data_IF_728229067929
#
_entry.id   IF_728229067929
#
_cell.length_a   1.000
_cell.length_b   1.000
_cell.length_c   1.000
_cell.angle_alpha   90.00
_cell.angle_beta   90.00
_cell.angle_gamma   90.00
#
_symmetry.space_group_name_H-M   'P 1'
#
loop_
_entity.id
_entity.type
_entity.pdbx_description
1 polymer ?
#
# COMPACT_ATOMS: atom_id res chain seq x y z
N UNK A 1 -16.21 -17.91 22.03
CA UNK A 1 -16.32 -17.36 20.75
C UNK A 1 -16.90 -16.06 20.73
N UNK A 2 -18.66 -15.72 21.26
CA UNK A 2 -18.91 -14.23 20.76
C UNK A 2 -17.89 -13.05 21.37
N UNK A 3 -17.58 -13.34 22.49
CA UNK A 3 -16.38 -12.12 22.73
C UNK A 3 -15.42 -11.59 21.94
N UNK A 4 -14.82 -13.33 21.25
CA UNK A 4 -14.10 -12.93 20.57
C UNK A 4 -14.07 -12.67 19.31
N UNK A 5 -15.50 -12.48 18.50
CA UNK A 5 -15.87 -11.80 17.56
C UNK A 5 -16.32 -10.34 17.99
N UNK A 6 -16.42 -10.50 19.09
CA UNK A 6 -17.31 -8.71 19.53
C UNK A 6 -15.51 -7.81 19.28
N UNK A 7 -14.67 -8.43 19.45
CA UNK A 7 -13.26 -7.68 19.95
C UNK A 7 -12.78 -8.64 18.34
N UNK A 8 -12.51 -8.70 17.83
CA UNK A 8 -11.88 -9.20 16.44
C UNK A 8 -12.48 -8.21 15.56
N UNK A 9 -13.83 -8.73 15.16
CA UNK A 9 -14.61 -7.70 13.74
C UNK A 9 -14.26 -6.35 13.99
N UNK A 10 -14.71 -5.55 15.12
CA UNK A 10 -14.45 -4.16 14.98
C UNK A 10 -13.11 -3.73 15.07
N UNK A 11 -12.15 -4.98 15.58
CA UNK A 11 -10.80 -4.14 15.80
C UNK A 11 -10.07 -4.49 13.80
N UNK A 12 -10.04 -5.17 13.26
CA UNK A 12 -10.02 -5.70 11.65
C UNK A 12 -10.79 -4.15 10.43
N UNK A 13 -12.00 -4.42 11.11
CA UNK A 13 -12.39 -2.97 10.53
C UNK A 13 -12.03 -1.84 10.57
N UNK A 14 -11.84 -1.47 11.98
CA UNK A 14 -10.84 -0.29 12.91
C UNK A 14 -9.95 -0.11 11.77
N UNK A 15 -9.11 -1.29 11.40
CA UNK A 15 -7.74 -1.26 11.05
C UNK A 15 -7.94 -0.72 9.65
N UNK A 16 -9.08 -1.58 8.56
CA UNK A 16 -9.62 -1.48 7.44
C UNK A 16 -9.99 0.07 7.29
N UNK A 17 -10.50 0.90 8.06
CA UNK A 17 -10.66 1.56 7.69
C UNK A 17 -9.96 2.79 7.75
N UNK A 18 -8.89 2.59 8.95
CA UNK A 18 -8.10 3.22 9.39
C UNK A 18 -6.54 3.61 8.09
N UNK A 19 -6.18 2.56 7.80
CA UNK A 19 -5.23 2.15 6.56
C UNK A 19 -6.24 2.95 5.44
N UNK A 20 -7.31 2.79 5.06
CA UNK A 20 -7.98 3.20 3.97
C UNK A 20 -7.68 5.02 4.12
N UNK A 21 -8.56 5.82 4.98
CA UNK A 21 -8.56 6.82 5.42
C UNK A 21 -7.19 7.56 5.37
N UNK A 22 -5.67 6.55 5.74
CA UNK A 22 -4.40 7.10 5.68
C UNK A 22 -3.99 6.73 4.01
N UNK A 23 -4.52 6.24 2.97
CA UNK A 23 -4.11 6.13 1.74
C UNK A 23 -5.13 6.86 1.25
N UNK A 24 -6.33 6.86 1.06
CA UNK A 24 -7.29 7.48 0.31
C UNK A 24 -7.07 9.65 0.20
N UNK A 25 -6.65 9.25 -0.97
CA UNK A 25 -7.23 11.12 -1.27
C UNK A 25 -8.26 11.94 -1.44
N UNK A 26 -8.85 13.19 -0.93
CA UNK A 26 -9.72 13.28 -0.63
C UNK A 26 -11.08 13.37 -2.08
N UNK A 27 -10.42 13.22 -3.35
CA UNK A 27 -10.90 12.67 -4.51
C UNK A 27 -11.43 11.77 -5.30
N UNK A 28 -10.67 10.29 -4.04
CA UNK A 28 -11.44 9.08 -4.49
C UNK A 28 -12.53 8.91 -4.62
N UNK A 29 -13.05 8.12 -6.25
CA UNK A 29 -14.60 7.78 -6.24
C UNK A 29 -15.09 6.94 -4.51
N UNK A 30 -16.33 7.28 -4.48
CA UNK A 30 -16.51 6.07 -3.40
C UNK A 30 -16.40 4.55 -3.79
N UNK A 31 -16.70 4.22 -4.92
CA UNK A 31 -16.88 2.98 -5.34
C UNK A 31 -15.69 2.07 -5.55
N UNK A 32 -14.42 3.01 -5.58
CA UNK A 32 -13.03 2.56 -5.25
C UNK A 32 -12.69 2.08 -4.03
N UNK A 33 -13.38 3.59 -3.29
CA UNK A 33 -13.06 3.31 -1.56
C UNK A 33 -13.31 2.05 -1.28
N UNK A 34 -14.79 1.95 -1.17
CA UNK A 34 -15.54 0.68 -0.83
C UNK A 34 -14.70 -0.53 -1.57
N UNK A 35 -14.55 -0.91 -2.72
CA UNK A 35 -14.08 -2.09 -3.01
C UNK A 35 -12.34 -2.43 -2.58
N UNK A 36 -11.24 -1.35 -2.56
CA UNK A 36 -10.47 -1.28 -2.17
C UNK A 36 -10.54 -1.95 -0.37
N UNK A 37 -11.41 -1.00 0.02
CA UNK A 37 -11.86 -1.49 1.53
C UNK A 37 -12.26 -2.91 2.06
N UNK A 38 -13.07 -3.28 0.97
CA UNK A 38 -13.56 -4.86 0.76
C UNK A 38 -12.30 -6.21 0.96
N UNK A 39 -11.29 -5.54 -0.54
CA UNK A 39 -10.30 -6.58 -0.57
C UNK A 39 -9.23 -6.24 0.54
N UNK A 40 -9.19 -5.41 1.31
CA UNK A 40 -8.48 -5.54 2.29
C UNK A 40 -9.21 -6.32 3.75
N UNK A 41 -10.22 -6.10 3.52
CA UNK A 41 -11.16 -7.03 4.46
C UNK A 41 -10.69 -8.35 4.46
N UNK A 42 -11.12 -8.90 3.20
CA UNK A 42 -10.97 -10.36 2.36
C UNK A 42 -9.29 -10.57 3.11
N UNK A 43 -8.25 -10.06 3.10
CA UNK A 43 -7.00 -9.86 3.37
C UNK A 43 -6.76 -10.01 4.66
N UNK A 44 -7.56 -9.34 5.61
CA UNK A 44 -7.25 -9.16 6.91
C UNK A 44 -7.76 -10.23 7.15
N UNK A 45 -9.27 -10.48 7.01
CA UNK A 45 -9.66 -11.79 7.16
C UNK A 45 -9.64 -12.79 8.38
N UNK A 46 -8.53 -13.25 7.73
CA UNK A 46 -7.54 -14.66 7.85
C UNK A 46 -7.70 -14.43 9.59
N UNK A 47 -7.37 -13.52 10.53
CA UNK A 47 -7.36 -13.01 11.96
C UNK A 47 -8.55 -13.27 12.10
N UNK A 48 -10.06 -13.55 11.64
CA UNK A 48 -10.57 -13.91 12.51
C UNK A 48 -10.96 -15.63 12.03
N UNK A 49 -10.69 -15.82 10.93
CA UNK A 49 -11.51 -17.58 10.39
C UNK A 49 -10.20 -18.19 10.81
N UNK A 50 -8.57 -17.80 11.38
CA UNK A 50 -7.99 -18.82 11.77
C UNK A 50 -8.26 -19.66 13.19
N UNK A 51 -8.07 -18.34 14.14
CA UNK A 51 -8.84 -19.13 15.40
C UNK A 51 -10.36 -19.60 15.62
N UNK A 52 -11.00 -18.82 14.67
CA UNK A 52 -12.57 -19.53 14.92
C UNK A 52 -12.38 -20.93 14.16
N UNK A 53 -11.85 -21.19 13.13
CA UNK A 53 -11.89 -23.11 12.08
C UNK A 53 -10.76 -23.70 13.33
N UNK A 54 -9.57 -23.09 14.20
CA UNK A 54 -9.17 -24.14 15.39
C UNK A 54 -9.84 -25.01 16.48
N UNK A 55 -10.86 -23.49 16.89
CA UNK A 55 -11.69 -23.69 17.77
C UNK A 55 -12.66 -24.66 17.48
N UNK A 56 -13.50 -24.67 16.37
CA UNK A 56 -14.36 -25.55 15.62
C UNK A 56 -13.56 -27.18 15.41
N UNK A 57 -12.77 -27.01 15.19
CA UNK A 57 -11.50 -28.36 14.95
C UNK A 57 -11.41 -29.24 16.51
N UNK A 58 -11.53 -28.47 17.28
CA UNK A 58 -10.97 -28.33 19.09
C UNK A 58 -12.06 -29.20 19.62
N UNK A 59 -13.63 -27.89 19.69
CA UNK A 59 -15.05 -28.56 20.06
C UNK A 59 -15.53 -29.72 19.57
N UNK A 60 -15.29 -30.19 18.19
CA UNK A 60 -15.99 -30.71 17.39
C UNK A 60 -17.46 -30.11 16.54
N UNK A 61 -17.60 -29.25 16.97
CA UNK A 61 -18.83 -28.60 16.28
C UNK A 61 -18.81 -28.62 14.72
N UNK A 62 -20.06 -28.80 14.36
CA UNK A 62 -20.09 -28.74 12.81
C UNK A 62 -19.48 -27.69 11.93
N UNK A 63 -19.05 -27.75 10.98
CA UNK A 63 -18.12 -27.13 10.46
C UNK A 63 -18.51 -26.24 9.39
N UNK A 64 -20.11 -26.46 8.85
CA UNK A 64 -20.42 -25.65 7.56
C UNK A 64 -20.49 -24.22 7.74
N UNK A 65 -20.59 -23.32 8.80
CA UNK A 65 -20.58 -22.22 8.97
C UNK A 65 -19.02 -21.08 8.26
N UNK A 66 -18.04 -22.63 8.90
CA UNK A 66 -16.52 -21.65 8.42
C UNK A 66 -16.36 -22.43 7.52
N UNK A 67 -16.46 -23.15 7.04
CA UNK A 67 -15.99 -23.72 5.22
C UNK A 67 -16.87 -22.42 4.39
N UNK A 68 -17.96 -22.17 4.71
CA UNK A 68 -18.64 -21.12 4.16
C UNK A 68 -18.01 -19.77 4.13
N UNK A 69 -17.16 -19.38 5.13
CA UNK A 69 -16.71 -18.09 5.39
C UNK A 69 -15.26 -18.28 4.45
N UNK A 70 -14.76 -19.65 4.41
CA UNK A 70 -13.47 -19.92 3.88
C UNK A 70 -13.66 -19.67 2.49
N UNK A 71 -14.60 -20.53 2.09
CA UNK A 71 -14.90 -20.25 0.77
C UNK A 71 -15.12 -19.27 -0.26
N UNK A 72 -16.29 -18.41 0.90
CA UNK A 72 -16.83 -16.99 0.41
C UNK A 72 -15.24 -16.17 0.38
N UNK A 73 -14.38 -15.93 1.71
CA UNK A 73 -13.15 -15.78 1.36
C UNK A 73 -12.27 -15.56 0.26
N UNK A 74 -12.30 -16.60 -0.34
CA UNK A 74 -11.44 -17.33 -1.34
C UNK A 74 -11.77 -16.46 -2.66
N UNK A 75 -13.32 -17.22 -3.13
CA UNK A 75 -14.13 -16.64 -4.45
C UNK A 75 -14.12 -15.13 -4.25
N UNK A 76 -14.03 -14.05 -3.07
CA UNK A 76 -14.30 -13.24 -2.99
C UNK A 76 -12.83 -12.59 -3.48
N UNK A 77 -11.60 -12.98 -2.72
CA UNK A 77 -10.36 -12.69 -3.19
C UNK A 77 -10.10 -13.01 -4.80
N UNK A 78 -10.07 -14.07 -4.86
CA UNK A 78 -10.04 -14.31 -6.87
C UNK A 78 -10.77 -13.26 -7.16
N UNK A 79 -11.87 -13.37 -7.19
CA UNK A 79 -12.83 -12.19 -8.27
C UNK A 79 -12.21 -11.03 -8.13
N UNK A 80 -11.94 -10.39 -7.03
CA UNK A 80 -11.16 -9.01 -6.68
C UNK A 80 -10.03 -8.95 -7.60
N UNK A 81 -9.26 -9.65 -7.00
CA UNK A 81 -7.66 -9.77 -7.99
C UNK A 81 -7.82 -9.95 -9.55
N UNK A 82 -8.71 -10.79 -9.86
CA UNK A 82 -8.50 -11.14 -11.09
C UNK A 82 -9.30 -10.39 -12.24
N UNK A 83 -10.65 -9.78 -11.41
CA UNK A 83 -11.97 -9.54 -12.29
C UNK A 83 -11.89 -7.61 -12.03
N UNK A 84 -12.47 -7.33 -10.54
CA UNK A 84 -12.92 -6.05 -10.38
C UNK A 84 -11.96 -5.23 -10.20
N UNK A 85 -10.91 -5.83 -9.21
CA UNK A 85 -9.39 -4.36 -9.60
C UNK A 85 -8.86 -4.24 -10.28
N UNK A 86 -8.48 -5.24 -11.34
CA UNK A 86 -7.68 -4.76 -12.83
C UNK A 86 -8.88 -3.95 -13.75
N UNK A 87 -10.38 -4.15 -13.82
CA UNK A 87 -10.92 -3.51 -13.74
C UNK A 87 -11.29 -2.46 -14.04
N UNK A 88 -11.78 -1.91 -12.68
CA UNK A 88 -11.28 -0.05 -11.58
C UNK A 88 -10.00 0.59 -12.21
N UNK A 89 -9.03 -0.38 -12.37
CA UNK A 89 -7.74 0.72 -12.64
C UNK A 89 -7.86 0.82 -13.85
N UNK A 90 -7.92 -0.12 -15.00
CA UNK A 90 -8.12 0.29 -16.31
C UNK A 90 -9.50 1.63 -16.71
N UNK A 91 -10.40 1.13 -15.66
CA UNK A 91 -11.68 2.48 -15.86
C UNK A 91 -10.80 3.86 -15.10
N UNK A 92 -10.34 3.60 -13.94
CA UNK A 92 -9.95 4.93 -13.83
C UNK A 92 -8.91 5.92 -14.13
N UNK A 93 -7.58 4.65 -14.84
CA UNK A 93 -6.68 4.90 -16.21
C UNK A 93 -7.53 6.08 -17.08
N UNK A 94 -8.34 5.26 -17.60
CA UNK A 94 -8.74 6.15 -19.06
C UNK A 94 -9.55 7.64 -18.80
N UNK A 95 -8.91 8.16 -19.99
CA UNK A 95 -9.04 9.36 -20.32
C UNK A 95 -10.26 9.59 -20.90
N UNK A 96 -11.43 8.83 -21.69
CA UNK A 96 -12.58 8.84 -22.21
C UNK A 96 -13.36 9.55 -21.62
N UNK A 97 -14.85 10.07 -22.87
CA UNK A 97 -15.71 11.48 -22.11
C UNK A 97 -16.76 10.44 -21.55
N UNK A 98 -16.73 9.10 -21.69
CA UNK A 98 -18.01 8.48 -21.62
C UNK A 98 -17.72 7.49 -20.73
N UNK A 99 -18.71 7.06 -19.83
CA UNK A 99 -18.57 5.83 -19.31
C UNK A 99 -18.50 3.97 -19.81
N UNK A 100 -18.94 4.21 -21.01
CA UNK A 100 -18.93 2.94 -22.20
C UNK A 100 -17.57 2.97 -22.53
N UNK A 101 -17.25 4.19 -23.38
CA UNK A 101 -15.98 3.80 -23.98
C UNK A 101 -14.13 3.61 -22.91
N UNK A 102 -14.81 4.27 -21.56
CA UNK A 102 -13.93 4.31 -20.59
C UNK A 102 -13.97 2.32 -19.84
N UNK A 103 -15.00 1.95 -19.79
CA UNK A 103 -15.00 0.53 -19.42
C UNK A 103 -14.95 -0.55 -20.97
N UNK A 104 -14.83 -0.05 -21.72
CA UNK A 104 -14.49 -0.64 -23.44
C UNK A 104 -12.80 -0.50 -23.34
N UNK A 105 -12.53 0.59 -22.72
CA UNK A 105 -10.78 0.77 -22.89
C UNK A 105 -10.43 -0.15 -22.02
N UNK A 106 -10.58 0.06 -20.93
CA UNK A 106 -10.08 -1.11 -19.56
C UNK A 106 -10.55 -2.67 -19.75
N UNK A 107 -11.75 -2.79 -20.48
CA UNK A 107 -11.66 -4.06 -20.58
C UNK A 107 -10.62 -4.65 -22.26
N UNK A 108 -10.41 -3.91 -22.62
CA UNK A 108 -9.30 -4.07 -23.87
C UNK A 108 -8.06 -4.31 -23.30
N UNK A 109 -7.37 -3.46 -22.09
CA UNK A 109 -6.43 -3.36 -22.11
C UNK A 109 -5.92 -4.82 -20.83
N UNK A 110 -7.26 -5.19 -20.31
CA UNK A 110 -7.16 -6.31 -19.25
C UNK A 110 -7.30 -7.48 -20.42
N UNK A 111 -7.97 -7.23 -20.87
CA UNK A 111 -8.06 -8.65 -22.38
C UNK A 111 -6.44 -8.91 -22.85
N UNK A 112 -6.01 -7.96 -23.24
CA UNK A 112 -4.57 -7.95 -24.10
C UNK A 112 -3.51 -8.75 -22.58
N UNK A 113 -3.51 -7.88 -21.59
CA UNK A 113 -3.07 -8.47 -20.69
C UNK A 113 -3.28 -10.31 -20.29
N UNK A 114 -4.32 -10.69 -20.41
CA UNK A 114 -5.16 -12.27 -19.92
C UNK A 114 -4.48 -12.70 -21.81
N UNK A 115 -4.68 -12.30 -22.86
CA UNK A 115 -4.24 -12.90 -24.10
C UNK A 115 -2.72 -13.19 -23.52
N UNK A 116 -1.85 -12.25 -23.33
CA UNK A 116 0.01 -12.46 -23.25
C UNK A 116 -0.12 -13.78 -22.24
N UNK A 117 -0.72 -13.88 -21.17
CA UNK A 117 -0.99 -14.59 -20.26
C UNK A 117 -1.38 -16.48 -20.52
N UNK A 118 -2.11 -16.30 -21.86
CA UNK A 118 -2.74 -17.29 -22.44
C UNK A 118 -1.99 -17.59 -23.08
N UNK A 119 -1.36 -16.99 -24.07
CA UNK A 119 0.12 -17.35 -25.00
C UNK A 119 0.82 -18.05 -24.37
N UNK A 120 1.48 -17.65 -23.60
CA UNK A 120 2.40 -17.95 -22.39
C UNK A 120 2.05 -19.37 -21.77
N UNK A 121 0.76 -19.22 -21.03
CA UNK A 121 0.47 -20.63 -20.63
C UNK A 121 0.04 -22.03 -21.75
N UNK A 122 0.08 -21.19 -22.86
CA UNK A 122 -0.34 -22.14 -24.28
C UNK A 122 1.03 -23.04 -24.84
N UNK A 123 1.89 -22.03 -24.60
CA UNK A 123 3.20 -22.35 -24.89
C UNK A 123 3.75 -23.36 -23.41
N UNK A 124 3.90 -23.05 -22.47
CA UNK A 124 3.86 -24.27 -21.49
C UNK A 124 3.37 -25.35 -21.45
N UNK A 125 1.70 -25.25 -22.51
CA UNK A 125 1.20 -26.46 -21.95
C UNK A 125 1.61 -27.46 -23.42
N UNK A 126 2.25 -27.06 -24.72
CA UNK A 126 2.46 -27.36 -25.85
C UNK A 126 4.15 -27.99 -25.39
N UNK A 127 4.84 -27.17 -24.55
CA UNK A 127 6.10 -27.61 -23.96
C UNK A 127 5.98 -29.07 -23.08
N UNK A 128 4.85 -29.00 -21.91
CA UNK A 128 4.22 -29.99 -21.33
C UNK A 128 4.04 -31.35 -22.11
N UNK A 129 3.20 -31.33 -23.44
CA UNK A 129 2.85 -32.07 -24.13
C UNK A 129 3.88 -32.76 -24.79
N UNK A 130 4.65 -32.06 -25.14
CA UNK A 130 6.13 -32.35 -25.67
C UNK A 130 6.94 -33.28 -25.12
N UNK A 131 6.76 -33.01 -24.08
CA UNK A 131 7.61 -33.69 -22.96
C UNK A 131 7.03 -35.02 -21.97
N UNK A 132 5.86 -35.13 -22.54
CA UNK A 132 4.92 -36.50 -22.38
C UNK A 132 5.15 -37.59 -22.79
N UNK A 133 6.65 -37.95 -23.65
CA UNK A 133 7.18 -39.02 -23.68
C UNK A 133 7.96 -39.38 -22.78
N UNK A 134 8.14 -38.82 -21.36
CA UNK A 134 9.44 -38.67 -20.24
C UNK A 134 8.16 -38.46 -18.91
N UNK A 135 6.93 -38.51 -19.00
CA UNK A 135 6.17 -37.92 -17.72
C UNK A 135 4.33 -38.56 -17.98
N UNK A 136 3.70 -39.30 -17.02
CA UNK A 136 2.79 -39.89 -17.17
C UNK A 136 1.91 -39.25 -16.72
N UNK A 137 2.40 -38.09 -15.67
CA UNK A 137 1.78 -37.25 -14.74
C UNK A 137 0.33 -36.41 -15.61
N UNK A 138 -0.75 -36.49 -15.18
CA UNK A 138 -1.73 -34.86 -14.90
C UNK A 138 -1.64 -34.06 -15.62
N UNK A 139 -1.93 -32.84 -16.64
CA UNK A 139 -1.54 -31.68 -16.98
C UNK A 139 -2.08 -30.80 -15.69
N UNK A 140 -3.22 -31.11 -15.32
CA UNK A 140 -4.12 -30.50 -14.26
C UNK A 140 -3.16 -30.50 -13.06
N UNK A 141 -2.63 -31.99 -12.61
CA UNK A 141 -1.79 -31.92 -11.29
C UNK A 141 -0.55 -30.97 -11.31
N UNK A 142 -0.02 -31.16 -12.77
CA UNK A 142 1.29 -29.93 -12.44
C UNK A 142 0.58 -29.04 -12.30
N UNK A 143 -0.20 -28.24 -12.81
CA UNK A 143 -1.00 -27.21 -13.14
C UNK A 143 -1.01 -26.73 -11.47
N UNK A 144 -1.63 -27.60 -10.65
CA UNK A 144 -2.02 -27.24 -9.14
C UNK A 144 -0.92 -27.45 -8.36
N UNK A 145 0.33 -27.85 -8.90
CA UNK A 145 1.92 -28.44 -8.14
C UNK A 145 2.42 -27.08 -8.45
N UNK A 146 2.47 -26.43 -10.05
CA UNK A 146 2.99 -25.13 -10.01
C UNK A 146 2.49 -24.08 -9.34
N UNK A 147 0.99 -23.80 -9.02
CA UNK A 147 0.23 -22.37 -8.44
C UNK A 147 0.74 -22.60 -7.26
N UNK A 148 0.72 -23.98 -6.36
CA UNK A 148 1.16 -24.17 -4.93
C UNK A 148 2.60 -23.95 -4.60
N UNK A 149 3.29 -24.07 -5.40
CA UNK A 149 4.97 -23.96 -5.58
C UNK A 149 5.03 -22.18 -5.34
N UNK A 150 4.33 -21.52 -6.76
CA UNK A 150 4.71 -20.07 -6.68
C UNK A 150 4.09 -19.87 -5.65
N UNK A 151 2.95 -19.60 -4.93
CA UNK A 151 1.98 -19.80 -3.52
C UNK A 151 2.96 -19.67 -2.24
N UNK A 152 3.71 -20.67 -2.32
CA UNK A 152 4.81 -20.94 -1.49
C UNK A 152 6.14 -20.61 -1.35
N UNK A 153 6.94 -20.40 -2.62
CA UNK A 153 8.07 -20.00 -2.94
C UNK A 153 7.37 -18.03 -3.03
N UNK A 154 6.74 -17.13 -3.06
CA UNK A 154 6.29 -15.89 -2.82
C UNK A 154 6.08 -15.66 -1.26
N UNK A 155 5.24 -17.01 -0.63
CA UNK A 155 4.95 -16.76 0.56
C UNK A 155 6.18 -16.54 1.19
N UNK A 156 7.41 -17.52 0.59
CA UNK A 156 8.44 -17.74 1.68
C UNK A 156 9.62 -16.49 1.62
N UNK A 157 9.60 -15.69 0.25
CA UNK A 157 10.38 -14.57 0.21
C UNK A 157 9.84 -13.47 0.52
N UNK A 158 8.06 -13.08 0.52
CA UNK A 158 7.74 -12.16 1.34
C UNK A 158 7.68 -12.22 3.02
N UNK A 159 7.45 -13.44 3.66
CA UNK A 159 7.69 -13.71 4.92
C UNK A 159 9.30 -13.27 5.36
N UNK A 160 10.23 -13.77 4.79
CA UNK A 160 11.60 -13.82 4.90
C UNK A 160 11.72 -12.05 4.80
N UNK A 161 11.61 -11.54 3.75
CA UNK A 161 11.66 -9.78 3.64
C UNK A 161 10.81 -9.33 5.02
N UNK A 162 9.81 -9.62 5.35
CA UNK A 162 8.95 -8.96 6.76
C UNK A 162 9.69 -9.07 8.15
N UNK A 163 9.99 -10.61 7.88
CA UNK A 163 10.71 -11.16 9.23
C UNK A 163 12.23 -10.30 9.48
N UNK A 164 12.61 -9.89 8.61
CA UNK A 164 14.38 -9.14 9.12
C UNK A 164 14.27 -7.71 8.59
N UNK A 165 13.43 -7.05 7.56
CA UNK A 165 13.43 -6.11 7.24
C UNK A 165 12.42 -5.03 8.37
N UNK A 166 11.51 -5.69 8.92
CA UNK A 166 10.32 -4.49 10.16
C UNK A 166 11.49 -4.39 11.23
N UNK A 167 12.24 -5.43 12.30
CA UNK A 167 12.87 -5.00 13.10
C UNK A 167 13.63 -4.25 12.94
N UNK A 168 14.90 -4.69 11.58
CA UNK A 168 16.01 -3.64 11.27
C UNK A 168 15.54 -1.86 11.03
N UNK A 169 14.50 -2.18 10.05
CA UNK A 169 13.87 -0.66 10.24
C UNK A 169 13.53 -0.10 11.39
N UNK A 170 12.65 -0.71 12.61
CA UNK A 170 12.34 -0.06 13.52
C UNK A 170 13.69 0.19 14.76
N UNK A 171 14.56 -0.40 14.53
CA UNK A 171 15.68 -0.16 14.97
C UNK A 171 16.73 1.06 14.77
N UNK A 172 17.12 1.21 13.32
CA UNK A 172 17.86 2.42 12.86
C UNK A 172 16.67 3.30 12.59
N UNK A 173 15.50 3.36 13.22
CA UNK A 173 14.30 4.49 13.04
C UNK A 173 14.28 5.05 14.36
N UNK A 174 15.34 4.02 14.88
CA UNK A 174 15.18 4.66 16.53
C UNK A 174 16.39 5.81 17.02
N UNK A 175 17.29 5.28 16.21
CA UNK A 175 18.49 6.00 16.47
C UNK A 175 18.21 7.67 15.21
N UNK A 176 18.23 8.51 16.39
CA UNK A 176 17.87 10.12 15.54
C UNK A 176 18.84 10.38 14.64
N UNK A 177 20.08 9.99 15.06
CA UNK A 177 21.31 10.45 14.24
C UNK A 177 21.17 10.00 12.46
N UNK A 178 21.13 8.62 13.01
CA UNK A 178 20.85 7.57 11.57
C UNK A 178 19.24 8.47 10.92
N UNK A 179 18.40 8.23 11.30
CA UNK A 179 17.09 8.51 11.10
C UNK A 179 16.73 10.33 10.19
N UNK A 180 17.84 11.25 11.22
CA UNK A 180 17.14 12.37 10.56
C UNK A 180 18.73 12.24 8.65
N UNK A 181 19.78 11.40 8.90
CA UNK A 181 19.91 11.46 7.49
C UNK A 181 19.58 10.75 6.30
N UNK A 182 18.56 9.74 6.80
CA UNK A 182 17.71 8.94 5.73
C UNK A 182 16.42 10.30 5.78
N UNK A 183 16.34 10.93 6.35
CA UNK A 183 15.31 12.16 5.92
C UNK A 183 15.94 12.91 5.15
N UNK A 184 16.97 13.23 5.61
CA UNK A 184 17.70 14.21 4.84
C UNK A 184 18.05 13.55 3.11
N UNK A 185 18.16 12.76 3.13
CA UNK A 185 18.08 11.84 1.84
C UNK A 185 16.79 11.99 0.71
N UNK A 186 16.33 11.46 1.94
CA UNK A 186 14.55 11.28 1.05
C UNK A 186 13.78 12.67 0.41
N UNK A 187 14.16 13.80 1.51
CA UNK A 187 13.73 14.81 0.93
C UNK A 187 14.42 15.56 0.35
N UNK A 188 15.71 15.34 0.23
CA UNK A 188 16.26 15.85 -1.53
C UNK A 188 15.64 14.86 -2.37
N UNK A 189 15.85 13.60 -2.62
CA UNK A 189 15.60 13.27 -3.77
C UNK A 189 13.93 13.30 -3.62
N UNK A 190 13.02 14.05 -2.63
CA UNK A 190 11.67 13.95 -3.79
C UNK A 190 11.69 15.17 -3.83
N UNK A 191 12.24 16.39 -3.39
CA UNK A 191 12.56 17.89 -4.02
C UNK A 191 12.64 17.43 -5.50
N UNK A 192 13.91 16.64 -5.89
CA UNK A 192 13.99 16.04 -7.60
C UNK A 192 12.51 15.71 -8.11
N UNK A 193 12.06 15.22 -7.45
CA UNK A 193 11.01 14.41 -8.01
C UNK A 193 9.50 15.01 -8.20
N UNK A 194 9.30 16.11 -7.15
CA UNK A 194 8.78 17.20 -7.00
C UNK A 194 8.41 18.21 -8.32
N UNK A 195 10.04 18.54 -8.36
CA UNK A 195 10.29 19.65 -9.57
C UNK A 195 10.45 18.66 -11.06
N UNK A 196 10.54 17.67 -11.36
CA UNK A 196 10.18 16.98 -12.42
C UNK A 196 8.57 16.83 -12.69
N UNK A 197 8.32 16.33 -11.85
CA UNK A 197 6.35 16.31 -12.41
C UNK A 197 5.67 17.81 -12.32
N UNK A 198 6.26 18.71 -11.39
CA UNK A 198 5.75 20.10 -11.49
C UNK A 198 6.56 20.86 -12.86
N UNK A 199 7.39 20.24 -13.87
CA UNK A 199 7.43 20.81 -14.96
C UNK A 199 6.23 19.67 -16.01
N UNK A 200 6.43 18.46 -15.64
CA UNK A 200 5.36 17.72 -16.61
C UNK A 200 4.17 17.99 -16.42
N UNK A 201 3.63 18.62 -15.35
CA UNK A 201 2.30 19.66 -14.96
C UNK A 201 1.99 20.58 -15.75
N UNK A 202 2.97 21.55 -15.45
CA UNK A 202 3.07 22.69 -16.24
C UNK A 202 3.12 22.16 -17.92
N UNK A 203 3.94 21.38 -18.76
CA UNK A 203 3.90 20.98 -19.92
C UNK A 203 2.45 20.62 -20.12
N UNK A 204 1.75 19.72 -19.63
CA UNK A 204 0.41 19.19 -19.98
C UNK A 204 -0.82 20.79 -20.06
N UNK A 205 -0.06 21.35 -19.03
CA UNK A 205 -1.07 22.80 -18.80
C UNK A 205 -0.80 23.77 -20.08
N UNK A 206 0.40 23.61 -20.21
CA UNK A 206 0.84 24.44 -21.48
C UNK A 206 0.14 23.69 -22.95
N UNK A 207 0.33 22.94 -22.97
CA UNK A 207 0.05 21.74 -24.06
C UNK A 207 -1.72 22.14 -24.16
N UNK A 208 -2.38 22.19 -22.92
CA UNK A 208 -3.94 22.23 -23.02
C UNK A 208 -4.46 23.36 -23.31
N UNK A 209 -3.68 24.68 -22.91
CA UNK A 209 -3.82 26.00 -23.50
C UNK A 209 -3.73 26.36 -24.93
N UNK A 210 -2.68 25.88 -25.24
CA UNK A 210 -2.48 26.11 -26.71
C UNK A 210 -3.77 25.32 -27.63
N UNK A 211 -3.78 23.95 -27.14
CA UNK A 211 -4.76 23.27 -27.98
C UNK A 211 -6.16 24.15 -28.22
N UNK A 212 -6.70 24.42 -26.48
CA UNK A 212 -7.61 25.52 -26.62
C UNK A 212 -7.86 26.80 -27.36
N UNK A 213 -6.95 27.76 -27.66
CA UNK A 213 -6.38 28.90 -28.60
C UNK A 213 -6.34 28.39 -29.74
N UNK A 214 -5.85 27.46 -30.35
CA UNK A 214 -5.97 26.89 -31.58
C UNK A 214 -7.32 26.48 -32.21
N UNK A 215 -8.20 25.79 -31.34
CA UNK A 215 -9.31 25.34 -31.53
C UNK A 215 -10.21 26.24 -31.69
N UNK A 216 -11.39 26.72 -32.73
CA UNK A 216 -12.25 27.34 -33.45
C UNK A 216 -13.76 27.33 -32.36
N UNK A 217 -14.22 28.18 -32.16
CA UNK A 217 -15.70 28.39 -31.40
C UNK A 217 -16.38 27.31 -31.59
N UNK A 218 -16.92 27.00 -33.24
CA UNK A 218 -17.40 25.76 -34.11
C UNK A 218 -16.82 24.55 -33.87
N UNK A 219 -16.11 24.16 -33.55
CA UNK A 219 -15.60 22.98 -33.49
C UNK A 219 -16.56 22.14 -32.79
N UNK A 220 -16.75 20.86 -33.42
CA UNK A 220 -17.20 20.02 -32.97
C UNK A 220 -16.66 19.28 -31.57
N UNK A 221 -15.64 19.04 -31.24
CA UNK A 221 -14.50 18.46 -30.25
C UNK A 221 -14.43 19.72 -29.33
N UNK A 222 -14.97 21.07 -29.44
CA UNK A 222 -15.16 21.87 -28.51
C UNK A 222 -15.58 21.77 -27.43
N UNK A 223 -16.64 20.87 -27.14
CA UNK A 223 -17.23 20.63 -26.22
C UNK A 223 -16.41 19.50 -24.57
N UNK A 224 -15.18 19.00 -25.37
CA UNK A 224 -14.73 17.97 -24.71
C UNK A 224 -13.43 18.93 -24.24
N UNK A 225 -12.99 20.02 -24.98
CA UNK A 225 -12.11 20.89 -24.46
C UNK A 225 -13.35 22.25 -23.30
N UNK A 226 -13.84 22.00 -23.28
CA UNK A 226 -14.68 22.83 -22.10
C UNK A 226 -14.72 21.84 -20.92
N UNK A 227 -14.80 20.89 -21.27
CA UNK A 227 -14.26 19.93 -19.94
C UNK A 227 -13.07 19.82 -19.29
N UNK A 228 -11.68 19.92 -20.20
CA UNK A 228 -10.31 20.01 -19.57
C UNK A 228 -9.97 21.48 -19.55
N UNK A 229 -10.71 22.44 -19.66
CA UNK A 229 -10.35 24.08 -19.53
C UNK A 229 -11.30 24.53 -18.02
N UNK A 230 -12.45 23.29 -17.84
CA UNK A 230 -13.15 23.34 -16.26
C UNK A 230 -12.35 23.12 -15.25
N UNK A 231 -11.80 21.66 -15.77
CA UNK A 231 -10.78 21.01 -14.72
C UNK A 231 -9.63 21.84 -14.55
N UNK A 232 -9.08 22.68 -15.52
CA UNK A 232 -8.06 23.74 -15.35
C UNK A 232 -8.34 24.43 -14.40
N UNK A 233 -9.17 25.40 -14.68
CA UNK A 233 -10.00 26.32 -13.31
C UNK A 233 -10.24 25.84 -12.10
N UNK A 234 -10.38 24.99 -12.21
CA UNK A 234 -10.52 24.00 -10.61
C UNK A 234 -9.56 23.85 -9.95
N UNK A 235 -8.56 23.50 -11.30
CA UNK A 235 -7.24 23.11 -10.35
C UNK A 235 -6.41 24.55 -9.82
N UNK A 236 -6.60 25.64 -10.53
CA UNK A 236 -6.08 27.09 -10.01
C UNK A 236 -6.70 27.46 -8.95
N UNK A 237 -8.49 27.09 -8.75
CA UNK A 237 -9.29 27.86 -7.47
C UNK A 237 -8.27 26.93 -6.34
N UNK A 238 -7.86 25.46 -6.50
CA UNK A 238 -7.66 24.64 -5.50
C UNK A 238 -6.65 25.23 -4.94
N UNK A 239 -5.43 25.22 -5.83
CA UNK A 239 -4.26 25.50 -5.67
C UNK A 239 -3.24 27.26 -6.32
N UNK A 240 -4.24 28.29 -5.73
CA UNK A 240 -4.02 29.65 -6.48
C UNK A 240 -2.39 29.30 -6.29
N UNK A 241 -1.29 29.13 -5.59
CA UNK A 241 0.02 29.28 -5.40
C UNK A 241 0.96 28.55 -6.52
N UNK A 242 0.18 28.03 -7.08
CA UNK A 242 0.63 26.68 -8.33
C UNK A 242 0.75 27.81 -9.62
N UNK A 243 2.62 27.88 -9.95
CA UNK A 243 2.56 28.97 -11.11
C UNK A 243 3.23 27.65 -12.34
N UNK A 244 2.30 28.01 -13.29
CA UNK A 244 3.26 27.22 -14.36
C UNK A 244 4.38 27.26 -15.08
N UNK A 245 5.60 26.77 -14.79
CA UNK A 245 6.92 27.52 -15.30
C UNK A 245 6.90 27.31 -17.04
N UNK A 246 7.43 28.03 -17.56
CA UNK A 246 7.03 27.92 -19.34
C UNK A 246 7.64 26.89 -19.58
N UNK A 247 6.82 26.10 -20.02
CA UNK A 247 7.03 24.86 -20.77
C UNK A 247 7.34 24.76 -22.39
N UNK A 248 8.39 24.08 -22.73
CA UNK A 248 8.92 24.20 -24.28
C UNK A 248 7.99 23.21 -25.00
N UNK A 249 6.85 24.02 -25.73
CA UNK A 249 6.39 23.04 -26.67
C UNK A 249 7.23 22.58 -27.56
N UNK A 250 6.57 21.01 -27.50
CA UNK A 250 7.61 20.18 -28.45
C UNK A 250 6.91 19.98 -29.72
N UNK A 251 7.36 19.79 -30.78
CA UNK A 251 6.90 19.81 -32.42
C UNK A 251 5.70 18.68 -32.51
N UNK A 252 5.58 18.06 -31.29
CA UNK A 252 4.58 16.91 -31.62
C UNK A 252 3.56 16.94 -30.36
N UNK A 253 3.88 18.09 -29.67
CA UNK A 253 2.48 18.26 -28.71
C UNK A 253 1.65 18.72 -29.11
N UNK A 254 1.42 19.14 -30.04
CA UNK A 254 0.12 20.08 -31.39
C UNK A 254 -0.88 19.12 -31.54
N UNK A 255 -1.19 18.00 -31.66
CA UNK A 255 -1.49 17.05 -32.42
C UNK A 255 -3.05 16.26 -32.10
N UNK A 256 -3.55 17.47 -31.43
CA UNK A 256 -4.83 17.01 -30.28
C UNK A 256 -6.02 17.22 -30.40
N UNK A 257 -6.09 18.11 -31.70
CA UNK A 257 -6.97 18.63 -32.88
C UNK A 257 -7.80 17.58 -33.22
N UNK A 258 -7.33 16.18 -33.78
CA UNK A 258 -7.97 15.45 -34.86
C UNK A 258 -8.85 14.75 -34.84
N UNK A 259 -9.09 14.41 -33.25
CA UNK A 259 -10.04 13.27 -33.15
C UNK A 259 -10.63 12.85 -31.35
N UNK A 260 -11.88 12.29 -31.17
CA UNK A 260 -12.32 12.21 -29.80
C UNK A 260 -10.97 11.58 -28.61
N UNK A 261 -10.43 10.74 -29.47
CA UNK A 261 -9.41 9.78 -28.32
C UNK A 261 -7.87 10.61 -28.55
N UNK A 262 -7.04 11.32 -28.93
CA UNK A 262 -6.75 12.56 -29.22
C UNK A 262 -7.22 13.60 -27.97
N UNK A 263 -7.97 14.33 -27.56
CA UNK A 263 -9.00 14.65 -26.65
C UNK A 263 -8.65 14.06 -25.43
N UNK A 264 -9.46 12.69 -25.38
CA UNK A 264 -9.32 11.99 -24.67
C UNK A 264 -8.01 11.37 -23.92
N UNK A 265 -6.61 11.53 -24.78
CA UNK A 265 -5.25 10.97 -24.31
C UNK A 265 -4.57 12.18 -23.79
N UNK A 266 -5.60 13.70 -24.12
CA UNK A 266 -4.89 14.97 -23.22
C UNK A 266 -5.62 15.26 -21.80
N UNK A 267 -6.49 14.95 -21.85
CA UNK A 267 -7.61 14.93 -20.40
C UNK A 267 -6.65 14.03 -19.83
N UNK A 268 -6.18 12.60 -20.19
CA UNK A 268 -5.48 11.56 -19.43
C UNK A 268 -4.09 12.04 -19.18
N UNK A 269 -3.43 12.60 -20.04
CA UNK A 269 -2.17 13.01 -19.53
C UNK A 269 -1.95 14.02 -18.35
N UNK A 270 -3.04 15.24 -18.74
CA UNK A 270 -3.21 15.90 -17.51
C UNK A 270 -3.83 15.60 -16.78
N UNK A 271 -4.56 14.93 -16.56
CA UNK A 271 -5.63 14.11 -15.30
C UNK A 271 -3.72 13.35 -14.66
N UNK A 272 -3.50 12.19 -15.09
CA UNK A 272 -2.05 11.80 -14.34
C UNK A 272 -1.14 13.00 -14.08
N UNK A 273 -0.68 13.79 -14.69
CA UNK A 273 0.74 14.46 -14.56
C UNK A 273 -0.28 15.37 -13.07
N UNK A 274 -1.78 16.23 -12.87
CA UNK A 274 -1.86 16.85 -11.92
C UNK A 274 -1.83 15.41 -10.32
N UNK A 275 -2.17 14.36 -10.78
CA UNK A 275 -2.20 13.29 -9.13
C UNK A 275 -1.13 12.91 -9.30
N UNK A 276 0.11 12.49 -10.10
CA UNK A 276 1.48 12.46 -9.51
C UNK A 276 2.19 13.84 -8.94
N UNK A 277 2.07 15.14 -9.13
CA UNK A 277 2.01 16.03 -8.51
C UNK A 277 1.77 16.46 -7.21
N UNK A 278 0.15 16.21 -7.13
CA UNK A 278 -0.10 16.44 -5.68
C UNK A 278 0.56 14.76 -5.01
N UNK A 279 0.73 13.79 -5.07
CA UNK A 279 1.26 12.53 -4.77
C UNK A 279 2.64 13.41 -4.28
N UNK A 280 3.32 13.53 -4.91
CA UNK A 280 4.82 13.96 -4.49
C UNK A 280 4.96 15.20 -3.77
N UNK A 281 3.94 16.80 -4.01
CA UNK A 281 3.71 17.21 -2.77
C UNK A 281 3.38 16.91 -1.57
N UNK A 282 2.39 15.96 -1.57
CA UNK A 282 2.29 15.46 -0.58
C UNK A 282 3.18 14.56 0.18
N UNK A 283 3.84 13.91 -0.32
CA UNK A 283 4.95 12.98 0.04
C UNK A 283 6.15 13.53 0.39
N UNK A 284 6.60 14.86 0.07
CA UNK A 284 7.50 15.83 0.07
C UNK A 284 7.23 16.59 1.30
N UNK A 285 5.79 17.18 1.46
CA UNK A 285 5.25 17.92 2.64
C UNK A 285 5.41 16.98 3.95
N UNK A 286 4.93 15.46 3.97
CA UNK A 286 4.90 14.43 4.79
C UNK A 286 6.82 14.04 5.62
N UNK A 287 7.60 14.11 4.62
CA UNK A 287 8.60 13.85 5.17
C UNK A 287 9.43 15.23 5.62
N UNK A 288 9.27 16.11 5.04
CA UNK A 288 9.56 17.68 5.61
C UNK A 288 9.31 17.85 7.27
N UNK A 289 7.94 17.00 7.07
CA UNK A 289 7.26 17.63 8.35
C UNK A 289 7.86 16.76 9.46
N UNK A 290 8.20 15.52 8.93
CA UNK A 290 8.95 14.40 9.93
C UNK A 290 10.00 14.52 10.41
N UNK A 291 10.79 15.47 9.30
CA UNK A 291 12.28 15.97 9.96
C UNK A 291 12.02 17.23 10.74
N UNK A 292 11.52 18.08 10.27
CA UNK A 292 10.90 19.20 11.57
C UNK A 292 10.83 18.72 12.60
N UNK A 293 9.56 18.21 12.88
CA UNK A 293 9.36 17.10 14.13
C UNK A 293 10.53 16.17 14.88
N UNK A 294 11.45 15.87 14.18
CA UNK A 294 12.50 14.98 14.54
C UNK A 294 13.85 16.09 15.13
N UNK A 295 13.94 17.57 14.36
CA UNK A 295 14.95 18.37 14.98
C UNK A 295 14.10 18.59 16.35
N UNK A 296 13.19 19.35 16.03
CA UNK A 296 12.37 19.44 17.28
C UNK A 296 12.83 18.87 18.82
N UNK A 297 12.59 17.35 17.98
CA UNK A 297 13.07 16.35 19.17
C UNK A 297 13.77 16.10 19.96
N UNK A 298 15.12 16.43 18.78
CA UNK A 298 16.65 16.41 19.42
C UNK A 298 17.36 17.73 20.03
N UNK A 299 16.53 18.73 19.52
CA UNK A 299 16.87 20.12 20.27
C UNK A 299 16.03 20.23 21.78
N UNK A 300 15.03 20.12 21.97
CA UNK A 300 14.29 19.62 23.06
C UNK A 300 15.11 18.46 24.02
N UNK A 301 15.65 17.78 23.72
CA UNK A 301 16.27 16.27 24.16
C UNK A 301 17.73 17.28 24.87
N UNK A 302 18.13 17.86 24.12
CA UNK A 302 19.56 18.46 24.08
C UNK A 302 19.06 19.67 25.24
N UNK A 303 18.34 20.26 25.04
CA UNK A 303 18.14 21.52 26.48
C UNK A 303 17.50 20.89 27.22
N UNK A 304 16.65 20.03 27.26
CA UNK A 304 15.72 19.08 28.30
C UNK A 304 15.92 20.28 29.87
N UNK A 305 17.16 20.46 30.32
CA UNK A 305 17.44 21.22 31.61
C UNK A 305 17.64 22.53 31.92
N UNK A 306 17.79 23.05 30.48
CA UNK A 306 17.90 24.74 30.27
C UNK A 306 16.22 25.14 30.61
N UNK A 307 15.18 24.48 29.44
CA UNK A 307 14.21 25.02 29.44
C UNK A 307 13.24 23.80 30.71
N UNK A 308 13.60 23.54 31.50
CA UNK A 308 13.14 23.17 32.68
C UNK A 308 11.92 22.27 32.45
N UNK A 309 12.26 20.87 30.94
CA UNK A 309 11.42 20.41 30.45
C UNK A 309 9.99 20.38 30.43
N UNK A 310 10.17 21.52 29.46
CA UNK A 310 9.30 21.92 28.77
C UNK A 310 9.31 21.94 27.09
N UNK A 311 8.69 21.22 26.66
CA UNK A 311 8.26 20.83 25.08
C UNK A 311 8.16 22.23 24.38
N UNK A 312 9.16 22.92 23.61
CA UNK A 312 8.89 23.70 22.42
C UNK A 312 8.83 23.12 21.53
N UNK A 313 7.53 23.04 20.66
CA UNK A 313 7.26 23.24 19.22
C UNK A 313 7.63 24.21 17.79
N UNK A 314 8.37 24.14 16.73
CA UNK A 314 8.17 25.49 15.88
C UNK A 314 6.95 25.21 15.14
N UNK A 315 6.44 24.41 15.29
CA UNK A 315 5.49 24.10 14.55
C UNK A 315 4.12 24.66 15.07
N UNK A 316 3.88 24.41 16.61
CA UNK A 316 2.83 24.84 17.19
C UNK A 316 2.69 26.05 18.16
N UNK A 317 1.61 26.78 17.83
CA UNK A 317 1.84 27.81 19.29
C UNK A 317 1.92 27.16 20.29
N UNK A 318 2.89 27.80 21.83
CA UNK A 318 2.74 28.16 22.78
C UNK A 318 1.04 27.75 23.49
N UNK A 319 0.99 26.37 24.09
CA UNK A 319 0.19 26.26 25.22
C UNK A 319 0.14 27.29 25.91
N UNK A 320 -0.84 27.90 26.31
CA UNK A 320 -1.47 28.87 27.88
C UNK A 320 -1.72 27.65 28.52
N UNK A 321 -1.13 28.09 30.03
CA UNK A 321 -2.00 27.75 31.11
C UNK A 321 -1.32 26.82 31.94
N UNK A 322 -1.43 26.27 33.28
CA UNK A 322 -0.92 25.46 34.21
C UNK A 322 -0.78 24.42 34.20
N UNK A 323 -1.91 23.24 33.48
CA UNK A 323 -2.16 22.39 32.58
C UNK A 323 -1.41 21.80 31.34
N UNK A 324 -1.66 23.15 30.62
CA UNK A 324 -0.25 23.04 29.24
C UNK A 324 1.18 22.73 29.61
N UNK A 325 1.63 23.13 30.85
CA UNK A 325 2.87 22.63 31.20
C UNK A 325 3.29 21.27 31.73
N UNK A 326 2.07 21.44 32.44
CA UNK A 326 2.06 19.34 32.08
C UNK A 326 2.19 18.55 31.30
N UNK A 327 1.38 18.84 30.19
CA UNK A 327 1.50 18.47 28.63
C UNK A 327 1.78 18.26 28.35
N UNK A 328 2.64 19.60 28.09
CA UNK A 328 4.12 19.67 27.39
C UNK A 328 5.26 18.90 28.07
N UNK A 329 4.97 18.92 29.87
CA UNK A 329 6.24 17.46 30.15
C UNK A 329 6.07 16.33 29.63
N UNK A 330 5.02 16.09 29.46
CA UNK A 330 4.42 14.92 29.51
C UNK A 330 4.74 14.41 28.15
N UNK A 331 4.99 15.30 26.99
CA UNK A 331 4.94 15.38 25.70
C UNK A 331 6.33 15.10 25.65
N UNK A 332 7.26 15.59 26.38
CA UNK A 332 8.70 15.86 25.97
C UNK A 332 8.90 14.40 26.54
N UNK A 333 8.27 13.69 27.95
CA UNK A 333 8.83 12.23 27.77
C UNK A 333 8.55 11.59 27.42
N UNK A 334 7.41 11.00 26.54
CA UNK A 334 6.60 10.90 25.49
C UNK A 334 7.71 10.57 24.53
N UNK A 335 7.67 12.01 23.76
CA UNK A 335 8.64 11.63 22.84
C UNK A 335 9.61 11.67 22.61
N UNK A 336 10.79 12.00 23.50
CA UNK A 336 12.04 12.00 23.52
C UNK A 336 12.43 10.84 24.76
N UNK A 337 11.96 9.97 24.99
CA UNK A 337 12.28 9.32 25.82
C UNK A 337 11.32 7.75 25.71
N UNK A 338 10.15 8.00 25.70
CA UNK A 338 9.60 6.68 25.47
C UNK A 338 9.37 5.73 24.40
N UNK A 339 8.87 6.51 23.80
CA UNK A 339 8.93 6.54 22.01
C UNK A 339 10.47 5.77 21.40
N UNK A 340 10.94 6.03 22.17
CA UNK A 340 12.70 5.65 21.31
C UNK A 340 12.97 4.71 21.90
N UNK A 341 12.53 3.58 23.35
CA UNK A 341 12.41 2.87 24.22
C UNK A 341 11.44 1.92 23.38
N UNK A 342 10.26 2.37 23.59
CA UNK A 342 9.08 1.94 22.75
C UNK A 342 9.68 1.09 21.52
N UNK A 343 10.24 1.42 20.91
CA UNK A 343 10.99 1.21 19.47
C UNK A 343 11.95 0.42 19.01
N UNK A 344 12.58 0.45 20.41
CA UNK A 344 13.70 -0.80 20.39
C UNK A 344 13.48 -1.92 21.08
N UNK A 345 12.17 -1.80 22.19
CA UNK A 345 11.61 -3.44 22.53
C UNK A 345 10.79 -3.70 21.74
N UNK A 346 10.02 -3.46 20.83
CA UNK A 346 9.32 -3.34 19.48
C UNK A 346 10.46 -4.47 19.04
N UNK A 347 11.47 -3.87 18.36
CA UNK A 347 12.33 -3.98 17.42
C UNK A 347 12.43 -5.38 18.04
N UNK A 348 13.37 -5.30 19.08
CA UNK A 348 13.88 -6.91 20.41
C UNK A 348 12.54 -7.97 19.82
N UNK A 349 11.25 -7.64 20.58
CA UNK A 349 10.38 -9.01 20.38
C UNK A 349 9.98 -9.39 18.63
N UNK A 350 9.91 -8.32 17.59
CA UNK A 350 9.63 -8.84 16.60
C UNK A 350 11.16 -9.36 16.29
N UNK A 351 12.35 -9.29 16.64
CA UNK A 351 12.94 -10.11 16.01
C UNK A 351 13.50 -11.46 17.00
N UNK A 352 12.63 -11.87 17.85
CA UNK A 352 12.77 -12.64 18.86
C UNK A 352 11.67 -13.79 18.52
N UNK A 353 10.74 -13.02 17.87
CA UNK A 353 9.37 -13.74 17.03
C UNK A 353 9.85 -14.48 15.90
N UNK A 354 10.88 -13.30 15.01
CA UNK A 354 11.52 -14.10 13.97
C UNK A 354 12.49 -15.27 13.86
N UNK A 355 12.86 -15.36 14.67
CA UNK A 355 13.75 -16.31 15.14
C UNK A 355 13.01 -17.71 15.69
N UNK A 356 12.01 -17.28 16.42
CA UNK A 356 10.80 -18.09 16.99
C UNK A 356 9.85 -19.37 15.71
N UNK A 357 9.66 -18.60 15.20
CA UNK A 357 8.90 -18.71 13.46
C UNK A 357 9.57 -19.51 13.25
N UNK A 358 11.18 -19.18 12.66
CA UNK A 358 12.46 -20.09 12.03
C UNK A 358 12.69 -21.05 12.98
N UNK A 359 12.79 -20.84 13.40
CA UNK A 359 12.97 -22.46 14.66
C UNK A 359 11.74 -23.27 14.65
N UNK A 360 10.35 -23.10 14.30
CA UNK A 360 9.10 -23.49 14.33
C UNK A 360 9.45 -24.69 13.08
N UNK A 361 9.29 -23.90 11.94
CA UNK A 361 9.22 -24.18 10.83
C UNK A 361 10.53 -25.65 10.47
N UNK A 362 12.30 -25.10 10.87
CA UNK A 362 12.98 -26.07 11.20
C UNK A 362 12.86 -27.07 11.47
N UNK A 363 12.09 -26.80 13.06
CA UNK A 363 11.21 -28.06 13.79
C UNK A 363 10.77 -28.92 13.32
N UNK A 364 9.51 -28.48 12.25
CA UNK A 364 8.71 -29.08 11.73
C UNK A 364 8.82 -30.69 10.55
N UNK A 365 10.52 -31.01 10.25
CA UNK A 365 10.94 -31.81 9.59
C UNK A 365 11.22 -32.85 10.48
N UNK A 366 12.27 -33.20 11.89
CA UNK A 366 12.96 -34.09 12.32
C UNK A 366 11.38 -34.48 13.23
N UNK A 367 11.02 -35.72 13.35
CA UNK A 367 10.36 -36.77 14.16
C UNK A 367 10.73 -36.95 15.19
N UNK A 368 10.52 -36.69 16.54
CA UNK A 368 11.07 -36.86 17.53
C UNK A 368 11.41 -35.67 18.52
N UNK A 369 11.77 -34.47 18.24
CA UNK A 369 11.54 -33.33 18.71
C UNK A 369 11.07 -32.02 18.72
N UNK A 370 9.98 -31.95 20.10
CA UNK A 370 9.18 -30.67 19.90
C UNK A 370 9.87 -29.73 20.25
N UNK A 371 10.76 -28.78 19.48
CA UNK A 371 11.72 -27.43 20.20
C UNK A 371 10.80 -26.34 19.17
N UNK A 372 9.72 -26.35 18.97
CA UNK A 372 8.80 -25.26 18.41
C UNK A 372 8.34 -24.39 19.78
N UNK A 373 8.75 -23.74 20.41
CA UNK A 373 8.33 -22.45 21.06
C UNK A 373 6.80 -22.39 21.22
N UNK A 374 6.03 -22.27 20.33
CA UNK A 374 4.79 -22.23 19.66
C UNK A 374 3.82 -23.91 20.00
N UNK A 375 4.98 -24.89 20.31
CA UNK A 375 3.96 -25.97 20.43
C UNK A 375 4.16 -26.29 21.98
N UNK A 376 5.61 -26.23 22.79
CA UNK A 376 5.85 -25.88 24.02
C UNK A 376 4.85 -24.91 24.78
N UNK A 377 4.50 -23.78 23.92
CA UNK A 377 3.63 -22.96 24.67
C UNK A 377 1.72 -23.37 24.85
N UNK A 378 1.47 -23.73 23.54
CA UNK A 378 0.26 -24.65 23.52
C UNK A 378 0.07 -25.82 24.66
N UNK A 379 1.14 -26.74 24.88
CA UNK A 379 1.12 -27.78 25.68
C UNK A 379 0.93 -27.28 26.77
N UNK A 380 1.76 -25.87 27.64
CA UNK A 380 1.73 -25.33 28.33
C UNK A 380 0.31 -24.29 28.91
N UNK A 381 -0.07 -24.22 28.12
CA UNK A 381 -1.42 -23.04 28.20
C UNK A 381 -2.56 -24.20 28.22
N UNK A 382 -2.90 -25.39 28.58
CA UNK A 382 -3.76 -26.22 27.95
C UNK A 382 -5.18 -25.50 28.01
N UNK A 383 -5.92 -26.12 28.66
CA UNK A 383 -7.45 -25.49 28.41
C UNK A 383 -8.26 -24.23 28.74
N UNK A 384 -7.48 -23.37 29.11
CA UNK A 384 -7.99 -21.74 29.09
C UNK A 384 -7.99 -21.27 27.94
N UNK A 385 -9.07 -21.63 27.66
CA UNK A 385 -9.91 -20.10 25.81
C UNK A 385 -9.64 -19.06 25.68
N UNK A 386 -8.76 -18.34 27.13
CA UNK A 386 -8.70 -16.76 27.01
C UNK A 386 -7.21 -16.58 26.73
N UNK A 387 -6.15 -17.57 27.12
CA UNK A 387 -4.97 -16.89 26.28
C UNK A 387 -4.25 -17.60 24.84
N UNK A 388 -5.53 -19.05 24.95
CA UNK A 388 -5.15 -19.68 22.96
C UNK A 388 -5.68 -18.12 22.19
N UNK A 389 -6.66 -17.59 22.43
CA UNK A 389 -7.43 -16.49 22.05
C UNK A 389 -6.98 -15.19 21.99
N UNK A 390 -6.30 -14.83 22.77
CA UNK A 390 -5.18 -13.26 22.90
C UNK A 390 -3.96 -13.32 22.23
N UNK A 391 -3.30 -14.34 22.02
CA UNK A 391 -2.09 -14.52 21.00
C UNK A 391 -1.65 -14.44 19.78
N UNK A 392 -2.70 -14.79 18.82
CA UNK A 392 -2.84 -14.35 17.34
C UNK A 392 -3.37 -13.02 16.90
N UNK A 393 -3.73 -12.36 18.06
CA UNK A 393 -4.06 -11.13 17.82
C UNK A 393 -2.70 -9.66 18.08
N UNK A 394 -2.40 -10.51 19.31
CA UNK A 394 -1.16 -9.10 19.69
C UNK A 394 0.06 -9.25 19.10
N UNK A 395 -0.04 -10.33 18.92
CA UNK A 395 1.28 -10.88 17.84
C UNK A 395 1.59 -10.19 16.15
N UNK A 396 0.76 -9.74 15.79
CA UNK A 396 0.18 -9.41 14.30
C UNK A 396 0.58 -7.87 14.20
N UNK A 397 0.16 -7.47 15.09
CA UNK A 397 -0.65 -5.86 15.02
C UNK A 397 0.21 -4.71 15.06
N UNK A 398 1.36 -4.68 15.80
CA UNK A 398 2.60 -3.89 16.13
C UNK A 398 3.58 -3.53 14.65
N UNK A 399 3.65 -4.61 13.91
CA UNK A 399 4.84 -4.61 12.95
C UNK A 399 4.27 -3.43 11.81
N UNK A 400 3.16 -3.74 11.31
CA UNK A 400 2.81 -3.69 10.00
C UNK A 400 2.18 -1.91 9.24
N UNK A 401 2.29 -0.90 10.50
CA UNK A 401 2.01 0.41 10.12
C UNK A 401 3.20 0.89 8.88
N UNK A 402 4.61 0.71 9.31
CA UNK A 402 5.15 0.97 8.84
C UNK A 402 5.13 0.31 7.28
N UNK A 403 5.12 -0.89 6.90
CA UNK A 403 4.81 -1.78 5.63
C UNK A 403 4.06 -1.81 4.92
N UNK A 404 2.69 -1.05 4.95
CA UNK A 404 1.71 -0.41 4.39
C UNK A 404 2.38 0.19 3.17
N UNK A 405 3.42 1.50 3.84
CA UNK A 405 4.55 2.60 2.52
C UNK A 405 5.05 1.76 1.68
N UNK A 406 5.72 0.52 2.02
CA UNK A 406 6.82 -0.19 1.45
C UNK A 406 6.43 -1.37 0.38
N UNK A 407 5.16 -1.98 1.13
CA UNK A 407 4.55 -2.91 0.45
C UNK A 407 3.39 -2.38 -0.75
N UNK A 408 2.83 -1.37 -0.42
CA UNK A 408 2.08 -0.82 -1.83
C UNK A 408 3.09 -0.28 -2.80
N UNK A 409 4.27 0.42 -2.86
CA UNK A 409 4.88 0.54 -3.79
C UNK A 409 5.53 -0.76 -4.50
N UNK A 410 5.64 -2.06 -3.76
CA UNK A 410 6.30 -2.99 -3.97
C UNK A 410 5.02 -3.79 -4.80
N UNK A 411 3.97 -3.74 -4.05
CA UNK A 411 2.93 -4.09 -5.03
C UNK A 411 2.57 -3.76 -6.16
N UNK A 412 2.57 -2.24 -6.55
CA UNK A 412 2.62 -1.41 -7.66
C UNK A 412 3.33 -1.43 -8.78
N UNK A 413 4.87 -1.99 -8.08
CA UNK A 413 5.74 -2.09 -8.91
C UNK A 413 5.76 -3.60 -9.73
N UNK A 414 5.37 -4.41 -8.74
CA UNK A 414 5.02 -5.79 -8.76
C UNK A 414 3.50 -5.49 -10.75
N UNK A 415 2.80 -5.01 -10.23
CA UNK A 415 1.64 -4.74 -10.93
C UNK A 415 2.09 -3.63 -11.98
N UNK A 416 2.82 -3.03 -12.60
CA UNK A 416 3.46 -1.76 -13.23
C UNK A 416 4.25 -2.18 -13.91
N UNK A 417 4.55 -3.44 -14.23
CA UNK A 417 6.21 -4.08 -14.45
C UNK A 417 6.29 -3.69 -16.02
N UNK A 418 7.04 -2.08 -16.35
CA UNK A 418 7.27 -1.89 -17.75
C UNK A 418 8.44 -1.19 -17.82
N UNK A 419 9.06 -0.92 -16.38
CA UNK A 419 9.96 0.05 -16.82
C UNK A 419 11.44 -0.74 -16.00
N UNK A 420 11.44 -2.01 -16.09
CA UNK A 420 13.09 -2.18 -15.09
C UNK A 420 13.35 -3.45 -15.86
N UNK A 421 13.81 -3.84 -16.80
CA UNK A 421 14.98 -4.43 -17.59
C UNK A 421 16.26 -3.39 -17.64
N UNK A 422 17.21 -3.42 -17.01
CA UNK A 422 18.46 -2.48 -16.58
C UNK A 422 18.31 -2.02 -15.61
N UNK A 423 19.04 -2.37 -14.47
CA UNK A 423 19.90 -1.72 -13.51
C UNK A 423 19.78 -2.51 -12.64
N UNK A 424 20.54 -3.61 -12.35
CA UNK A 424 21.41 -4.46 -11.46
C UNK A 424 23.19 -3.62 -11.41
N UNK A 425 23.40 -3.17 -10.17
CA UNK A 425 24.96 -3.43 -10.07
C UNK A 425 25.31 -4.89 -10.01
#
# INVERSE_FOLDING_TARGET
MWVFYLISLPLTLGMVIWTLKYFSGPEVPRYVFFTVGYTWFCSISIIILVPADIWTTIVGSDNGGISFFWSWSYWSTFLLTWLVVPLIQGFEDAGDFTLVERLKTSIHANLVFYAILGIVGLLGLILLITMRKSWDGNALGFAMACSNTFGLVTGAFLLGFGMSEIPKSMWKNADWTTRQKVLSHKIAKMAVKLDDAHQELSNAIVVAQATSKQMSKRDPLRRYMDVIDNMLVQMFREDPSFKPQGGQLGENDMDYDTDDKSMAKLRRNLRIAREEYYRYKSEYLTYVTEALELEDTIKNYEQRNATGWKFVSTLRSERAGTLGSFFDTTELIWRCVLRKQLKKVSAVILCCMSVAILLAEATLLPRGVDLSLFSILIKSVGDQEVLVQVFPDDLFLYGRSHLVRDASSIIYWIIRGHDMLIVLP
#
